data_IF_091522538256
#
_entry.id   IF_091522538256
#
_cell.length_a   1.000
_cell.length_b   1.000
_cell.length_c   1.000
_cell.angle_alpha   90.00
_cell.angle_beta   90.00
_cell.angle_gamma   90.00
#
_symmetry.space_group_name_H-M   'P 1'
#
loop_
_entity.id
_entity.type
_entity.pdbx_description
1 polymer ?
#
# COMPACT_ATOMS: atom_id res chain seq x y z
N UNK A 1 55.95 22.90 56.32
CA UNK A 1 54.87 23.81 54.90
C UNK A 1 55.00 22.64 54.09
N UNK A 2 53.90 21.77 54.38
CA UNK A 2 53.83 20.48 53.29
C UNK A 2 52.91 20.80 52.42
N UNK A 3 53.26 20.68 51.21
CA UNK A 3 52.03 21.13 49.61
C UNK A 3 51.08 19.90 49.46
N UNK A 4 50.20 19.91 49.79
CA UNK A 4 49.19 19.05 49.81
C UNK A 4 48.56 18.68 48.13
N UNK A 5 49.04 17.56 47.95
CA UNK A 5 48.14 16.57 46.86
C UNK A 5 47.29 17.43 45.63
N UNK A 6 47.85 17.50 44.85
CA UNK A 6 47.17 17.18 43.79
C UNK A 6 46.54 15.92 42.97
N UNK A 7 44.82 16.03 43.34
CA UNK A 7 44.28 14.92 42.69
C UNK A 7 42.86 15.50 42.09
N UNK A 8 42.70 15.23 40.93
CA UNK A 8 41.71 14.86 40.70
C UNK A 8 41.37 14.64 38.59
N UNK A 9 41.38 13.39 38.60
CA UNK A 9 41.24 12.53 37.55
C UNK A 9 39.47 12.16 37.02
N UNK A 10 39.53 12.67 35.65
CA UNK A 10 38.25 13.08 35.14
C UNK A 10 37.96 12.53 33.32
N UNK A 11 39.39 10.94 33.14
CA UNK A 11 38.99 10.88 32.08
C UNK A 11 37.95 10.14 31.51
N UNK A 12 36.76 10.70 31.35
CA UNK A 12 35.59 10.49 30.63
C UNK A 12 35.57 9.53 29.53
N UNK A 13 35.88 8.42 30.14
CA UNK A 13 35.53 6.92 29.41
C UNK A 13 33.91 7.16 28.93
N UNK A 14 33.36 7.33 27.78
CA UNK A 14 31.92 7.28 27.01
C UNK A 14 31.93 6.05 27.15
N UNK A 15 31.16 5.06 27.48
CA UNK A 15 30.93 3.86 27.21
C UNK A 15 30.05 3.57 25.75
N UNK A 16 30.62 3.82 24.38
CA UNK A 16 29.98 3.19 23.65
C UNK A 16 29.04 2.15 23.92
N UNK A 17 27.62 2.00 24.31
CA UNK A 17 26.17 1.06 24.19
C UNK A 17 26.33 0.70 22.81
N UNK A 18 27.22 0.31 21.98
CA UNK A 18 26.94 -0.68 20.86
C UNK A 18 25.59 -1.14 21.40
N UNK A 19 23.95 -0.61 20.98
CA UNK A 19 22.99 -1.16 20.98
C UNK A 19 22.95 -2.03 19.77
N UNK A 20 23.09 -3.22 19.77
CA UNK A 20 22.32 -3.48 18.26
C UNK A 20 20.39 -3.99 18.47
N UNK A 21 19.64 -3.02 18.21
CA UNK A 21 18.44 -3.60 18.31
C UNK A 21 18.25 -4.05 17.07
N UNK A 22 18.10 -5.70 17.65
CA UNK A 22 17.34 -6.64 16.21
C UNK A 22 15.74 -6.16 16.56
N UNK A 23 15.23 -4.93 16.42
CA UNK A 23 14.03 -4.61 16.02
C UNK A 23 13.45 -5.22 14.91
N UNK A 24 13.51 -6.81 14.96
CA UNK A 24 12.31 -7.80 14.42
C UNK A 24 10.54 -7.51 14.85
N UNK A 25 10.17 -5.88 14.84
CA UNK A 25 9.21 -5.87 14.94
C UNK A 25 8.15 -5.63 13.63
N UNK A 26 8.22 -7.47 13.10
CA UNK A 26 7.26 -7.61 12.27
C UNK A 26 5.85 -7.31 12.67
N UNK A 27 5.53 -6.20 12.61
CA UNK A 27 3.68 -6.12 11.89
C UNK A 27 3.65 -6.65 11.20
N UNK A 28 2.72 -8.02 11.77
CA UNK A 28 2.09 -8.65 10.46
C UNK A 28 1.71 -7.96 8.90
N UNK A 29 2.10 -8.08 7.49
CA UNK A 29 1.62 -7.57 6.55
C UNK A 29 0.14 -7.43 6.63
N UNK A 30 -0.59 -6.61 6.26
CA UNK A 30 -2.11 -6.91 5.78
C UNK A 30 -2.40 -7.75 4.74
N UNK A 31 -1.56 -7.73 4.00
CA UNK A 31 -1.46 -8.77 3.00
C UNK A 31 -0.86 -9.97 3.33
N UNK A 32 -0.68 -10.48 4.52
CA UNK A 32 0.22 -11.87 4.46
C UNK A 32 -1.04 -12.64 4.32
N UNK A 33 -0.97 -14.12 3.30
CA UNK A 33 -2.23 -14.83 3.35
C UNK A 33 -3.11 -14.45 2.43
N UNK A 34 -2.97 -12.94 1.84
CA UNK A 34 -4.17 -12.59 0.60
C UNK A 34 -3.38 -13.30 -0.63
N UNK A 35 -3.47 -14.58 -1.65
CA UNK A 35 -3.00 -15.03 -2.47
C UNK A 35 -4.26 -14.89 -3.68
N UNK A 36 -4.65 -13.30 -4.47
CA UNK A 36 -5.36 -12.87 -5.16
C UNK A 36 -4.52 -12.72 -6.60
N UNK A 37 -5.52 -13.28 -7.13
CA UNK A 37 -4.69 -13.10 -8.86
C UNK A 37 -6.04 -12.24 -9.78
N UNK A 38 -5.54 -11.93 -11.05
CA UNK A 38 -6.48 -11.19 -12.11
C UNK A 38 -7.24 -12.01 -11.99
N UNK A 39 -6.91 -13.63 -12.44
CA UNK A 39 -7.87 -14.74 -13.17
C UNK A 39 -8.85 -15.38 -11.78
N UNK A 40 -8.37 -15.06 -10.72
CA UNK A 40 -8.75 -15.90 -9.76
C UNK A 40 -10.19 -15.02 -8.62
N UNK A 41 -9.73 -13.32 -8.97
CA UNK A 41 -10.62 -13.07 -8.07
C UNK A 41 -10.59 -11.57 -8.58
N UNK A 42 -9.69 -10.60 -8.49
CA UNK A 42 -9.83 -9.73 -9.17
C UNK A 42 -10.31 -9.03 -10.19
N UNK A 43 -10.49 -10.18 -11.28
CA UNK A 43 -11.52 -9.47 -12.44
C UNK A 43 -12.81 -9.54 -12.22
N UNK A 44 -13.09 -10.45 -11.01
CA UNK A 44 -14.62 -10.27 -10.47
C UNK A 44 -15.06 -9.38 -10.49
N UNK A 45 -14.06 -8.36 -9.37
CA UNK A 45 -14.27 -7.41 -8.88
C UNK A 45 -14.21 -6.22 -9.57
N UNK A 46 -13.48 -6.03 -10.24
CA UNK A 46 -13.03 -4.77 -11.49
C UNK A 46 -14.29 -5.25 -12.44
N UNK A 47 -15.11 -6.06 -12.98
CA UNK A 47 -16.16 -6.13 -14.02
C UNK A 47 -17.53 -5.67 -13.09
N UNK A 48 -18.03 -6.06 -11.48
CA UNK A 48 -18.92 -5.91 -11.22
C UNK A 48 -18.85 -4.51 -10.40
N UNK A 49 -17.99 -3.52 -10.44
CA UNK A 49 -17.82 -2.44 -9.79
C UNK A 49 -16.59 -1.15 -10.45
N UNK A 50 -16.34 -1.27 -11.41
CA UNK A 50 -15.43 -0.62 -12.09
C UNK A 50 -15.24 -0.75 -13.48
N UNK A 51 -15.11 -1.87 -14.50
CA UNK A 51 -15.05 -2.12 -15.94
C UNK A 51 -16.68 -1.87 -16.33
N UNK A 52 -17.38 -1.12 -15.81
CA UNK A 52 -19.23 -0.59 -16.43
C UNK A 52 -18.73 -0.03 -17.66
N UNK A 53 -19.23 -0.42 -18.81
CA UNK A 53 -19.63 0.30 -20.55
C UNK A 53 -19.89 2.19 -19.93
N UNK A 54 -19.08 3.04 -20.50
CA UNK A 54 -19.17 4.04 -20.16
C UNK A 54 -18.40 5.06 -18.91
N UNK A 55 -17.76 3.90 -18.29
CA UNK A 55 -16.94 4.27 -16.78
C UNK A 55 -15.84 4.00 -17.09
N UNK A 56 -15.43 2.65 -16.58
CA UNK A 56 -13.87 2.38 -17.22
C UNK A 56 -13.85 0.96 -17.94
N UNK A 57 -14.27 0.69 -19.07
CA UNK A 57 -14.09 -0.36 -20.34
C UNK A 57 -13.98 0.12 -21.63
N UNK A 58 -14.11 -0.40 -22.69
CA UNK A 58 -13.34 -0.85 -23.71
C UNK A 58 -14.45 0.32 -24.67
N UNK A 59 -15.43 0.49 -24.57
CA UNK A 59 -16.29 1.40 -25.18
C UNK A 59 -16.14 2.62 -24.22
N UNK A 60 -15.79 3.68 -25.18
CA UNK A 60 -16.00 5.01 -24.27
C UNK A 60 -15.78 5.47 -23.33
N UNK A 61 -14.21 4.99 -22.67
CA UNK A 61 -13.74 4.85 -20.87
C UNK A 61 -13.74 6.49 -20.86
N UNK A 62 -14.30 6.28 -19.65
CA UNK A 62 -14.18 7.88 -18.56
C UNK A 62 -13.06 7.88 -18.18
N UNK A 63 -12.31 8.78 -18.41
CA UNK A 63 -10.78 9.23 -18.02
C UNK A 63 -10.18 8.50 -18.89
N UNK A 64 -10.28 7.83 -19.99
CA UNK A 64 -9.74 6.67 -21.00
C UNK A 64 -9.03 5.61 -20.52
N UNK A 65 -9.73 5.23 -19.23
CA UNK A 65 -9.08 4.20 -18.72
C UNK A 65 -9.88 2.75 -18.83
N UNK A 66 -9.55 1.62 -19.26
CA UNK A 66 -10.51 0.21 -19.63
C UNK A 66 -9.67 -0.46 -18.33
N UNK A 67 -10.61 -1.23 -17.55
CA UNK A 67 -9.84 -2.76 -16.91
C UNK A 67 -10.40 -3.96 -17.02
N UNK A 68 -10.72 -4.12 -18.89
CA UNK A 68 -11.50 -5.30 -18.73
C UNK A 68 -11.02 -6.32 -19.12
N UNK A 69 -8.87 -5.59 -19.30
CA UNK A 69 -8.17 -6.79 -19.32
C UNK A 69 -7.29 -6.79 -18.49
N UNK A 70 -6.46 -8.10 -18.42
CA UNK A 70 -5.53 -8.38 -17.31
C UNK A 70 -4.32 -7.24 -17.81
N UNK A 71 -3.57 -7.23 -18.65
CA UNK A 71 -2.87 -6.30 -19.36
C UNK A 71 -2.97 -4.33 -18.85
N UNK A 72 -4.23 -4.32 -19.40
CA UNK A 72 -4.64 -2.38 -19.00
C UNK A 72 -4.98 -2.54 -17.33
N UNK A 73 -5.60 -3.41 -16.85
CA UNK A 73 -5.92 -3.38 -15.25
C UNK A 73 -4.55 -3.51 -14.53
N UNK A 74 -3.43 -4.23 -14.43
CA UNK A 74 -1.79 -3.75 -13.92
C UNK A 74 -1.25 -2.90 -14.41
N UNK A 75 -1.74 -2.19 -15.67
CA UNK A 75 -1.25 -0.84 -15.96
C UNK A 75 -1.36 -0.03 -15.25
N UNK A 76 -3.01 0.01 -15.67
CA UNK A 76 -3.76 0.96 -14.20
C UNK A 76 -3.27 0.84 -12.69
N UNK A 77 -3.35 -0.47 -12.09
CA UNK A 77 -2.81 -0.73 -10.80
C UNK A 77 -1.41 0.16 -10.50
N UNK A 78 -0.77 0.38 -11.28
CA UNK A 78 0.70 1.09 -11.10
C UNK A 78 0.32 2.32 -10.86
N UNK A 79 -0.92 3.06 -10.95
CA UNK A 79 -1.19 4.98 -10.85
C UNK A 79 -1.61 4.91 -9.07
N UNK A 80 -0.62 5.54 -8.06
CA UNK A 80 -1.52 5.64 -6.85
C UNK A 80 -2.72 5.73 -6.76
N UNK A 81 -3.53 6.30 -7.54
CA UNK A 81 -4.88 6.74 -7.54
C UNK A 81 -5.62 5.64 -7.53
N UNK A 82 -5.40 4.67 -7.93
CA UNK A 82 -6.17 3.57 -8.02
C UNK A 82 -6.55 3.06 -6.81
N UNK A 83 -5.64 3.15 -5.96
CA UNK A 83 -5.84 2.71 -4.11
C UNK A 83 -6.09 3.87 -3.35
N UNK A 84 -6.11 5.10 -4.21
CA UNK A 84 -6.80 6.19 -3.58
C UNK A 84 -8.15 6.32 -3.95
N UNK A 85 -8.43 6.07 -5.07
CA UNK A 85 -9.94 6.50 -5.52
C UNK A 85 -10.68 5.65 -4.97
N UNK A 86 -10.13 4.24 -4.84
CA UNK A 86 -11.09 3.43 -4.24
C UNK A 86 -11.30 3.33 -2.63
N UNK A 87 -10.53 3.97 -2.08
CA UNK A 87 -10.31 4.20 -0.75
C UNK A 87 -11.57 5.57 -0.20
N UNK A 88 -11.76 6.33 -1.35
CA UNK A 88 -12.24 7.38 -1.08
C UNK A 88 -11.26 8.18 -0.22
N UNK A 89 -10.21 8.24 -0.79
CA UNK A 89 -8.81 9.25 0.01
C UNK A 89 -9.36 10.38 -0.43
N UNK A 90 -8.67 11.25 0.97
CA UNK A 90 -8.46 12.86 0.56
C UNK A 90 -7.85 12.87 -0.84
N UNK A 91 -8.18 14.33 -1.46
CA UNK A 91 -7.65 14.49 -2.65
C UNK A 91 -8.33 14.06 -3.61
N UNK A 92 -8.28 12.64 -3.60
CA UNK A 92 -9.39 11.87 -4.60
C UNK A 92 -10.64 12.21 -5.02
N UNK A 93 -10.53 12.06 -6.32
CA UNK A 93 -12.17 11.41 -6.56
C UNK A 93 -12.75 9.87 -6.58
N UNK A 94 -13.89 10.30 -5.27
CA UNK A 94 -14.13 8.88 -5.07
C UNK A 94 -14.69 7.87 -6.27
N UNK A 95 -14.56 6.85 -6.08
CA UNK A 95 -15.07 5.53 -7.08
C UNK A 95 -15.11 4.47 -5.99
N UNK A 96 -16.66 3.75 -6.53
CA UNK A 96 -17.38 4.05 -7.73
C UNK A 96 -18.14 5.83 -7.62
N UNK A 97 -18.22 5.99 -9.21
CA UNK A 97 -18.55 7.84 -8.88
C UNK A 97 -20.33 7.76 -8.05
N UNK A 98 -20.45 8.67 -7.66
CA UNK A 98 -21.62 8.64 -6.92
C UNK A 98 -22.48 7.33 -6.54
N UNK A 99 -21.27 6.60 -6.15
CA UNK A 99 -22.04 4.91 -5.21
C UNK A 99 -21.56 5.19 -3.94
N UNK A 100 -21.40 4.20 -3.00
CA UNK A 100 -20.99 3.73 -1.83
C UNK A 100 -19.91 3.38 -2.07
N UNK A 101 -18.55 3.81 -0.98
CA UNK A 101 -17.60 2.79 -1.03
C UNK A 101 -17.62 1.36 -1.28
N UNK A 102 -16.31 0.84 -1.69
CA UNK A 102 -16.47 -0.69 -1.91
C UNK A 102 -16.36 -0.95 -0.56
N UNK A 103 -16.63 -2.27 -0.27
CA UNK A 103 -16.79 -2.99 1.21
C UNK A 103 -15.12 -3.42 1.10
N UNK A 104 -14.59 -3.15 2.94
CA UNK A 104 -13.29 -2.90 3.06
C UNK A 104 -12.56 -4.66 2.48
N UNK A 105 -13.50 -5.72 2.69
CA UNK A 105 -13.32 -6.67 1.77
C UNK A 105 -12.24 -6.90 0.68
N UNK A 106 -13.30 -5.82 -0.57
CA UNK A 106 -12.77 -5.81 -1.77
C UNK A 106 -11.81 -4.66 -1.94
N UNK A 107 -11.36 -3.96 -1.32
CA UNK A 107 -10.44 -2.89 -1.35
C UNK A 107 -9.54 -3.69 -0.90
N UNK A 108 -9.34 -4.76 0.73
CA UNK A 108 -8.73 -4.95 0.60
C UNK A 108 -7.77 -5.93 0.21
N UNK A 109 -8.49 -6.29 -1.15
CA UNK A 109 -8.25 -7.69 -2.10
C UNK A 109 -7.54 -7.25 -3.25
N UNK A 110 -8.40 -5.90 -3.12
CA UNK A 110 -7.25 -4.57 -4.61
C UNK A 110 -6.10 -4.44 -4.26
N UNK A 111 -6.21 -4.07 -3.01
CA UNK A 111 -4.77 -3.32 -2.38
C UNK A 111 -3.36 -4.12 -2.34
N UNK A 112 -4.16 -5.80 -1.95
CA UNK A 112 -3.08 -6.84 -1.46
C UNK A 112 -2.38 -7.47 -3.25
N UNK A 113 -3.29 -7.61 -3.86
CA UNK A 113 -3.22 -7.41 -5.76
C UNK A 113 -2.18 -6.91 -6.39
N UNK A 114 -2.69 -5.46 -6.03
CA UNK A 114 -1.54 -3.98 -6.20
C UNK A 114 -0.15 -4.38 -5.69
N UNK A 115 -0.03 -4.32 -4.07
CA UNK A 115 0.72 -4.56 -3.45
C UNK A 115 2.02 -5.83 -3.83
N UNK A 116 1.49 -6.78 -4.14
CA UNK A 116 2.17 -7.99 -4.71
C UNK A 116 1.89 -8.21 -5.64
N UNK A 117 2.21 -6.87 -6.90
CA UNK A 117 3.14 -6.94 -7.89
C UNK A 117 1.71 -7.15 -8.90
N UNK A 118 0.26 -6.70 -8.55
CA UNK A 118 -0.52 -7.32 -9.71
C UNK A 118 -0.49 -8.71 -10.48
N UNK A 119 -0.48 -10.08 -9.89
CA UNK A 119 -0.50 -11.39 -10.33
C UNK A 119 -1.58 -11.58 -11.54
N UNK A 120 -1.10 -12.65 -12.69
CA UNK A 120 -2.34 -12.63 -13.29
C UNK A 120 -3.56 -13.74 -13.13
#
# INVERSE_FOLDING_TARGET
MKKLVLSLIAVSFFAFFVSCGDDNNTTPDECDGVVATYNTTVKGILNASCAINGCHASVAPSAGLDLTTYAKAKASSTDPKFICTINHGAGCNPMPQGLPKLSDAFIKILTCWVKNGSPE
#
